data_IF_934443681245
#
_entry.id   IF_934443681245
#
_cell.length_a   1.000
_cell.length_b   1.000
_cell.length_c   1.000
_cell.angle_alpha   90.00
_cell.angle_beta   90.00
_cell.angle_gamma   90.00
#
_symmetry.space_group_name_H-M   'P 1'
#
loop_
_entity.id
_entity.type
_entity.pdbx_description
1 polymer ?
#
# COMPACT_ATOMS: atom_id res chain seq x y z
N UNK A 1 -14.53 -19.13 -1.87
CA UNK A 1 -14.16 -18.14 -3.14
C UNK A 1 -12.64 -19.73 -3.56
N UNK A 2 -12.98 -20.08 -4.61
CA UNK A 2 -12.05 -21.37 -5.24
C UNK A 2 -11.11 -20.13 -5.75
N UNK A 3 -9.78 -20.45 -6.19
CA UNK A 3 -8.55 -19.66 -6.60
C UNK A 3 -9.11 -19.17 -7.91
N UNK A 4 -9.62 -20.04 -8.72
CA UNK A 4 -10.30 -20.03 -10.12
C UNK A 4 -11.52 -19.04 -10.06
N UNK A 5 -12.09 -18.29 -9.11
CA UNK A 5 -12.79 -17.45 -8.73
C UNK A 5 -12.11 -16.00 -8.99
N UNK A 6 -11.14 -16.03 -7.82
CA UNK A 6 -10.92 -15.48 -7.38
C UNK A 6 -9.54 -14.51 -8.45
N UNK A 7 -9.41 -15.52 -9.87
CA UNK A 7 -8.81 -15.10 -10.95
C UNK A 7 -9.23 -14.72 -12.11
N UNK A 8 -10.59 -14.97 -12.15
CA UNK A 8 -11.59 -14.39 -13.05
C UNK A 8 -12.17 -12.73 -12.65
N UNK A 9 -11.83 -12.49 -11.72
CA UNK A 9 -12.28 -10.92 -11.14
C UNK A 9 -11.90 -9.51 -11.92
N UNK A 10 -12.50 -8.95 -11.95
CA UNK A 10 -11.56 -7.62 -12.65
C UNK A 10 -9.93 -7.14 -11.85
N UNK A 11 -9.37 -6.97 -13.15
CA UNK A 11 -7.77 -6.36 -12.15
C UNK A 11 -7.66 -5.66 -11.38
N UNK A 12 -8.72 -4.63 -11.39
CA UNK A 12 -8.83 -3.51 -10.71
C UNK A 12 -9.12 -4.02 -8.98
N UNK A 13 -8.50 -3.77 -8.40
CA UNK A 13 -8.60 -4.20 -6.67
C UNK A 13 -8.39 -2.79 -6.17
N UNK A 14 -8.44 -1.24 -6.70
CA UNK A 14 -8.39 -0.16 -6.36
C UNK A 14 -9.71 0.79 -6.21
N UNK A 15 -9.82 1.46 -4.81
CA UNK A 15 -11.30 2.49 -5.30
C UNK A 15 -11.00 3.11 -6.50
N UNK A 16 -12.16 3.11 -7.63
CA UNK A 16 -12.03 3.82 -8.79
C UNK A 16 -11.72 5.38 -8.99
N UNK A 17 -11.98 6.08 -7.79
CA UNK A 17 -11.32 7.33 -7.12
C UNK A 17 -9.72 7.61 -7.21
N UNK A 18 -9.08 6.59 -6.64
CA UNK A 18 -7.42 6.45 -6.00
C UNK A 18 -7.30 5.42 -8.12
N UNK A 19 -7.98 5.47 -8.67
CA UNK A 19 -7.11 5.43 -9.93
C UNK A 19 -7.71 6.19 -11.03
N UNK A 20 -8.12 7.33 -10.60
CA UNK A 20 -8.83 8.27 -11.64
C UNK A 20 -7.61 9.00 -10.98
N UNK A 21 -7.28 9.53 -9.30
CA UNK A 21 -6.82 10.87 -9.21
C UNK A 21 -5.12 10.20 -9.70
N UNK A 22 -4.98 8.98 -9.75
CA UNK A 22 -3.58 8.64 -9.93
C UNK A 22 -3.17 8.77 -11.43
N UNK A 23 -4.17 8.35 -12.08
CA UNK A 23 -4.32 8.39 -13.67
C UNK A 23 -4.36 9.86 -14.34
N UNK A 24 -4.99 10.70 -13.84
CA UNK A 24 -4.75 12.20 -13.90
C UNK A 24 -3.49 12.28 -13.73
N UNK A 25 -2.84 12.36 -12.60
CA UNK A 25 -1.69 12.75 -12.46
C UNK A 25 -0.51 12.07 -13.20
N UNK A 26 -0.46 11.30 -13.70
CA UNK A 26 0.25 10.56 -14.63
C UNK A 26 0.18 11.28 -15.92
N UNK A 27 -1.14 11.79 -16.35
CA UNK A 27 -1.24 12.30 -17.52
C UNK A 27 -0.64 13.45 -18.11
N UNK A 28 -0.77 14.21 -16.30
CA UNK A 28 -0.20 15.16 -16.63
C UNK A 28 1.37 15.97 -16.45
N UNK A 29 2.02 14.48 -15.80
CA UNK A 29 3.07 13.66 -15.89
C UNK A 29 3.90 14.07 -17.02
N UNK A 30 2.89 13.57 -18.04
CA UNK A 30 3.31 12.81 -19.29
C UNK A 30 3.31 14.15 -20.29
N UNK A 31 2.41 15.04 -19.85
CA UNK A 31 2.05 16.10 -20.69
C UNK A 31 3.70 17.39 -21.04
N UNK A 32 3.73 17.16 -19.50
CA UNK A 32 5.23 18.00 -18.54
C UNK A 32 6.46 17.17 -19.35
N UNK A 33 6.31 16.18 -19.46
CA UNK A 33 7.75 15.34 -20.09
C UNK A 33 7.31 14.76 -21.00
N UNK A 34 7.16 14.77 -22.70
CA UNK A 34 6.55 14.70 -23.81
C UNK A 34 7.71 13.64 -24.43
N UNK A 35 9.15 14.06 -23.68
CA UNK A 35 9.68 12.87 -24.52
C UNK A 35 10.12 11.49 -23.57
N UNK A 36 9.79 11.74 -22.58
CA UNK A 36 9.08 10.15 -21.50
C UNK A 36 8.26 9.68 -21.81
N UNK A 37 7.17 9.96 -22.47
CA UNK A 37 6.06 9.74 -22.97
C UNK A 37 6.25 8.73 -24.01
N UNK A 38 5.06 7.66 -23.85
CA UNK A 38 4.38 7.19 -23.00
C UNK A 38 4.65 6.66 -21.94
N UNK A 39 4.16 6.87 -20.67
CA UNK A 39 4.49 6.02 -19.64
C UNK A 39 3.99 4.79 -19.77
N UNK A 40 5.03 3.60 -19.03
CA UNK A 40 4.26 2.03 -18.80
C UNK A 40 3.26 2.23 -18.36
N UNK A 41 3.26 2.86 -17.05
CA UNK A 41 2.43 3.22 -15.94
C UNK A 41 0.66 3.65 -16.50
N UNK A 42 0.98 4.89 -17.35
CA UNK A 42 -0.12 4.98 -18.04
C UNK A 42 -1.09 3.91 -19.45
N UNK A 43 -0.19 3.73 -19.80
CA UNK A 43 -0.84 2.74 -21.07
C UNK A 43 -1.10 1.49 -19.99
N UNK A 44 -0.65 0.97 -18.99
CA UNK A 44 -1.63 -0.62 -17.97
C UNK A 44 -2.62 0.29 -17.76
N UNK A 45 -3.03 1.29 -16.90
CA UNK A 45 -4.06 2.03 -16.52
C UNK A 45 -5.16 2.12 -17.50
N UNK A 46 -4.52 2.47 -18.85
CA UNK A 46 -5.57 2.36 -19.84
C UNK A 46 -6.30 1.11 -20.45
N UNK A 47 -5.03 0.27 -20.28
CA UNK A 47 -5.72 -1.01 -20.74
C UNK A 47 -6.70 -1.72 -19.51
N UNK A 48 -6.53 -1.23 -18.14
CA UNK A 48 -7.30 -1.71 -17.24
C UNK A 48 -8.66 -1.33 -16.79
N UNK A 49 -8.89 0.20 -17.11
CA UNK A 49 -9.90 0.65 -17.31
C UNK A 49 -10.39 0.22 -18.90
N UNK A 50 -10.46 -0.73 -19.81
CA UNK A 50 -11.02 -0.83 -20.88
C UNK A 50 -10.10 0.36 -21.71
N UNK A 51 -9.95 1.07 -21.74
CA UNK A 51 -9.66 2.25 -22.59
C UNK A 51 -8.70 2.05 -23.94
N UNK A 52 -8.16 0.21 -23.53
CA UNK A 52 -7.36 0.28 -24.66
C UNK A 52 -7.48 -1.45 -24.88
N UNK A 53 -7.59 -2.02 -26.24
CA UNK A 53 -8.33 -3.43 -26.65
C UNK A 53 -7.13 -4.46 -26.09
N UNK A 54 -5.51 -3.98 -26.41
CA UNK A 54 -4.50 -4.77 -26.25
C UNK A 54 -3.53 -4.44 -25.17
N UNK A 55 -3.03 -5.66 -24.75
CA UNK A 55 -2.49 -5.24 -23.81
C UNK A 55 -0.93 -5.00 -24.31
N UNK A 56 -0.15 -3.68 -23.17
CA UNK A 56 0.62 -2.81 -23.52
C UNK A 56 2.31 -3.43 -23.76
N UNK A 57 2.17 -4.88 -23.36
CA UNK A 57 3.91 -5.24 -24.09
C UNK A 57 3.30 -6.52 -24.60
N UNK A 58 2.46 -7.56 -24.00
CA UNK A 58 2.08 -8.89 -25.03
C UNK A 58 1.33 -8.86 -26.07
N UNK A 59 -0.03 -7.77 -26.29
CA UNK A 59 -0.33 -7.12 -27.24
C UNK A 59 -1.79 -8.26 -27.21
N UNK A 60 -1.49 -9.00 -26.22
CA UNK A 60 -2.84 -9.83 -26.27
C UNK A 60 -4.44 -8.67 -26.14
N UNK A 61 -5.43 -9.51 -26.84
CA UNK A 61 -6.62 -8.69 -26.29
C UNK A 61 -7.00 -9.40 -25.31
N UNK A 62 -7.83 -8.56 -23.88
CA UNK A 62 -8.89 -8.67 -23.02
C UNK A 62 -9.80 -9.81 -23.68
N UNK A 63 -9.88 -10.74 -22.72
CA UNK A 63 -11.36 -11.61 -23.04
C UNK A 63 -13.01 -11.22 -22.68
N UNK A 64 -12.95 -9.94 -22.25
CA UNK A 64 -14.08 -9.29 -22.06
C UNK A 64 -13.41 -7.91 -22.22
N UNK A 65 -14.74 -7.02 -21.70
CA UNK A 65 -14.39 -5.17 -21.64
C UNK A 65 -13.33 -5.06 -20.56
N UNK A 66 -12.93 -5.96 -20.10
CA UNK A 66 -11.45 -5.45 -18.86
C UNK A 66 -11.17 -6.72 -18.42
N UNK A 67 -10.41 -6.02 -18.37
CA UNK A 67 -8.70 -7.31 -18.24
C UNK A 67 -9.33 -7.86 -16.82
N UNK A 68 -8.74 -9.67 -16.59
CA UNK A 68 -9.23 -9.77 -15.80
C UNK A 68 -8.15 -10.23 -14.61
N UNK A 69 -7.93 -10.18 -13.07
CA UNK A 69 -6.46 -10.46 -12.72
C UNK A 69 -5.71 -11.43 -13.26
N UNK A 70 -6.23 -12.46 -13.30
CA UNK A 70 -4.80 -13.57 -14.24
C UNK A 70 -4.55 -12.91 -15.79
N UNK A 71 -4.93 -12.29 -16.57
CA UNK A 71 -4.47 -11.39 -17.55
C UNK A 71 -3.51 -10.70 -17.25
N UNK A 72 -4.18 -9.88 -15.52
CA UNK A 72 -2.92 -8.79 -15.63
C UNK A 72 -1.91 -9.41 -15.00
N UNK A 73 -1.91 -10.36 -14.06
CA UNK A 73 -0.83 -11.37 -13.84
C UNK A 73 0.32 -11.50 -14.92
N UNK A 74 -0.46 -12.50 -15.77
CA UNK A 74 0.45 -12.56 -16.82
C UNK A 74 0.79 -11.37 -17.34
N UNK A 75 0.49 -11.00 -17.94
CA UNK A 75 1.24 -9.21 -18.77
C UNK A 75 1.96 -8.62 -17.79
N UNK A 76 1.83 -8.86 -16.65
CA UNK A 76 3.27 -8.04 -15.53
C UNK A 76 4.57 -9.46 -15.78
N UNK A 77 4.10 -11.17 -16.21
CA UNK A 77 5.04 -12.19 -16.34
C UNK A 77 5.59 -11.73 -17.91
N UNK A 78 4.83 -11.76 -18.64
CA UNK A 78 5.46 -11.31 -19.84
C UNK A 78 6.40 -9.45 -19.56
N UNK A 79 5.86 -8.91 -19.03
CA UNK A 79 6.55 -7.74 -18.95
C UNK A 79 8.00 -7.85 -18.07
N UNK A 80 8.16 -8.68 -17.86
CA UNK A 80 9.51 -9.27 -16.84
C UNK A 80 10.40 -9.98 -17.95
N UNK A 81 9.77 -10.55 -18.86
CA UNK A 81 10.89 -11.62 -19.54
C UNK A 81 11.16 -10.71 -21.09
N UNK A 82 10.54 -9.39 -20.92
CA UNK A 82 11.51 -8.44 -22.24
C UNK A 82 11.77 -7.51 -21.64
N UNK A 83 13.28 -7.76 -23.04
CA UNK A 83 14.25 -6.50 -23.09
C UNK A 83 13.70 -5.26 -22.61
N UNK A 84 14.53 -4.30 -21.76
CA UNK A 84 14.25 -3.34 -21.62
C UNK A 84 14.07 -2.01 -22.68
N UNK A 85 15.46 -2.25 -23.51
CA UNK A 85 16.15 -1.25 -24.26
C UNK A 85 15.08 -1.02 -25.73
N UNK A 86 14.25 -0.07 -26.15
CA UNK A 86 13.93 0.11 -27.86
C UNK A 86 12.75 -0.26 -27.47
N UNK A 87 12.17 -0.37 -26.65
CA UNK A 87 10.42 -0.33 -26.45
C UNK A 87 9.81 0.95 -26.38
N UNK A 88 8.80 0.74 -27.37
CA UNK A 88 7.44 2.21 -27.42
C UNK A 88 7.30 2.52 -26.05
N UNK A 89 6.76 1.26 -25.08
CA UNK A 89 6.10 1.17 -23.75
C UNK A 89 7.08 0.62 -22.73
N UNK A 90 7.76 1.38 -21.97
CA UNK A 90 8.39 0.62 -20.93
C UNK A 90 7.86 -0.04 -20.02
N UNK A 91 8.68 -1.05 -20.24
CA UNK A 91 8.05 -2.26 -19.30
C UNK A 91 8.18 -2.43 -17.87
N UNK A 92 8.85 -1.84 -16.96
CA UNK A 92 9.02 -1.22 -15.85
C UNK A 92 7.24 -0.47 -15.05
N UNK A 93 7.39 0.76 -15.88
CA UNK A 93 6.30 1.34 -15.86
C UNK A 93 4.56 0.24 -15.96
N UNK A 94 4.93 -0.19 -16.86
CA UNK A 94 3.42 -1.56 -17.07
C UNK A 94 3.45 -2.17 -15.92
N UNK A 95 4.61 -3.16 -15.46
CA UNK A 95 4.95 -3.80 -14.21
C UNK A 95 4.21 -2.95 -12.90
N UNK A 96 4.95 -2.00 -12.83
CA UNK A 96 4.09 -0.86 -11.44
C UNK A 96 3.39 -0.51 -11.77
N UNK A 97 2.43 -0.24 -12.78
CA UNK A 97 0.86 0.04 -12.40
C UNK A 97 0.35 -1.00 -12.19
N UNK A 98 0.84 -2.30 -12.86
CA UNK A 98 -0.49 -3.88 -12.74
C UNK A 98 -0.48 -4.00 -11.45
N UNK A 99 0.87 -4.41 -10.19
CA UNK A 99 1.23 -4.56 -9.55
C UNK A 99 0.63 -3.56 -8.43
N UNK A 100 0.24 -2.66 -8.35
CA UNK A 100 -0.56 -1.54 -7.94
C UNK A 100 -1.71 -1.83 -8.34
N UNK A 101 -2.48 -1.88 -9.32
CA UNK A 101 -4.13 -1.91 -9.53
C UNK A 101 -4.47 -3.38 -9.46
N UNK A 102 -3.64 -4.31 -9.05
CA UNK A 102 -4.04 -5.47 -8.76
C UNK A 102 -4.08 -5.93 -6.83
N UNK A 103 -3.65 -4.74 -6.34
CA UNK A 103 -3.39 -4.86 -4.83
C UNK A 103 -1.87 -5.64 -4.56
N UNK A 104 -1.07 -6.55 -5.39
CA UNK A 104 0.51 -6.77 -5.11
C UNK A 104 1.37 -5.94 -4.36
N UNK A 105 1.04 -4.55 -5.33
CA UNK A 105 1.63 -3.36 -4.10
C UNK A 105 1.12 -2.48 -3.82
N UNK A 106 1.40 -1.27 -3.13
CA UNK A 106 0.19 -0.17 -2.75
C UNK A 106 0.86 1.04 -2.93
N UNK A 107 2.04 1.04 -3.39
CA UNK A 107 3.29 2.28 -3.68
C UNK A 107 2.56 2.89 -5.23
N UNK A 108 2.25 3.89 -4.88
CA UNK A 108 1.35 4.61 -6.25
C UNK A 108 2.48 4.82 -6.93
N UNK A 109 2.11 4.42 -8.53
CA UNK A 109 3.03 4.33 -9.61
C UNK A 109 2.89 5.31 -10.41
N UNK A 110 3.62 6.33 -9.73
CA UNK A 110 3.89 7.42 -10.17
C UNK A 110 5.30 7.59 -11.25
N UNK A 111 4.97 7.72 -12.77
CA UNK A 111 6.22 8.19 -13.49
C UNK A 111 7.13 9.12 -12.91
N UNK A 112 8.58 8.92 -13.16
CA UNK A 112 9.99 9.53 -12.65
C UNK A 112 10.18 9.02 -10.94
N UNK A 113 11.16 9.99 -10.46
CA UNK A 113 11.77 10.23 -8.93
C UNK A 113 10.85 10.08 -8.30
N UNK A 114 10.77 9.23 -7.23
CA UNK A 114 9.65 9.23 -6.19
C UNK A 114 9.86 10.27 -5.56
N UNK A 115 8.78 11.53 -4.81
CA UNK A 115 8.84 12.90 -4.08
C UNK A 115 9.69 12.42 -2.90
N UNK A 116 10.49 13.20 -2.35
CA UNK A 116 10.70 13.12 -0.93
C UNK A 116 9.67 13.07 0.18
N UNK A 117 8.33 13.65 -0.82
CA UNK A 117 7.37 14.12 -0.01
C UNK A 117 6.28 12.93 0.31
N UNK A 118 6.39 12.09 -1.28
CA UNK A 118 5.62 10.99 -1.53
C UNK A 118 4.24 11.47 -2.20
N UNK A 119 3.67 10.16 -2.60
CA UNK A 119 2.27 10.47 -3.73
C UNK A 119 0.82 10.55 -2.64
N UNK A 120 0.44 10.09 -1.42
CA UNK A 120 -0.21 9.76 -0.91
C UNK A 120 -1.36 10.60 -0.97
N UNK A 121 -1.12 11.85 -0.88
CA UNK A 121 -2.31 12.99 -1.03
C UNK A 121 -3.11 12.72 -2.27
N UNK A 122 -2.90 12.30 -3.87
CA UNK A 122 -3.23 11.56 -4.86
C UNK A 122 -4.40 10.64 -4.23
N UNK A 123 -4.48 9.63 -3.35
CA UNK A 123 -5.26 8.13 -2.61
C UNK A 123 -5.55 9.02 -1.22
N UNK A 124 -5.72 10.44 -1.29
CA UNK A 124 -6.67 10.73 -0.34
C UNK A 124 -5.52 10.73 1.34
N UNK A 125 -4.75 10.12 0.97
CA UNK A 125 -3.78 10.56 2.07
C UNK A 125 -2.80 11.61 2.43
N UNK A 126 -1.53 10.92 2.96
CA UNK A 126 -0.56 12.15 3.01
C UNK A 126 0.92 11.94 3.03
N UNK A 127 1.16 12.53 2.48
CA UNK A 127 2.79 12.24 1.90
C UNK A 127 3.18 10.94 1.60
N UNK A 128 3.86 10.23 2.00
CA UNK A 128 4.23 9.00 1.72
C UNK A 128 2.81 7.60 2.46
N UNK A 129 1.78 8.71 3.24
CA UNK A 129 1.09 7.58 3.95
C UNK A 129 -0.30 7.56 2.84
N UNK A 130 -0.82 5.96 2.12
CA UNK A 130 -1.07 5.77 1.48
C UNK A 130 -2.89 5.21 1.64
N UNK A 131 -3.52 5.93 3.21
CA UNK A 131 -4.51 5.26 3.94
C UNK A 131 -4.81 7.19 4.17
N UNK A 132 -6.52 7.17 3.57
CA UNK A 132 -7.08 8.64 4.63
C UNK A 132 -6.93 8.13 6.00
N UNK A 133 -7.24 9.83 6.80
CA UNK A 133 -7.28 9.51 8.09
C UNK A 133 -8.76 8.97 8.65
N UNK A 134 -9.85 8.76 8.30
CA UNK A 134 -10.95 7.76 7.67
C UNK A 134 -10.55 6.28 7.84
N UNK A 135 -9.91 6.19 7.29
CA UNK A 135 -9.75 4.40 7.11
C UNK A 135 -8.53 4.15 8.61
N UNK A 136 -7.64 5.23 8.56
CA UNK A 136 -6.76 5.25 9.69
C UNK A 136 -7.70 5.30 11.17
N UNK A 137 -8.89 5.97 11.18
CA UNK A 137 -9.03 5.62 12.35
C UNK A 137 -10.22 4.48 12.58
N UNK A 138 -10.89 3.94 11.37
CA UNK A 138 -11.30 2.86 11.54
C UNK A 138 -10.94 2.05 11.61
N UNK A 139 -9.12 1.69 11.45
CA UNK A 139 -8.63 0.56 12.07
C UNK A 139 -8.48 0.53 13.37
N UNK A 140 -8.11 1.72 13.71
CA UNK A 140 -8.13 2.28 15.37
C UNK A 140 -9.11 1.70 16.01
N UNK A 141 -10.53 2.01 15.86
CA UNK A 141 -11.89 1.69 16.33
C UNK A 141 -11.66 -0.18 16.09
N UNK A 142 -11.01 -0.34 14.96
CA UNK A 142 -11.49 -2.10 14.95
C UNK A 142 -10.04 -2.64 16.49
N UNK A 143 -9.27 -2.14 16.45
CA UNK A 143 -7.74 -2.28 17.33
C UNK A 143 -8.29 -2.08 18.88
N UNK A 144 -9.00 -0.93 19.09
CA UNK A 144 -9.25 -0.58 20.30
C UNK A 144 -10.66 -1.50 20.90
N UNK A 145 -11.69 -2.15 19.98
CA UNK A 145 -12.51 -2.71 20.08
C UNK A 145 -11.57 -4.74 20.25
N UNK A 146 -10.63 -4.94 19.69
CA UNK A 146 -9.96 -6.05 19.71
C UNK A 146 -9.25 -5.84 21.25
N UNK A 147 -8.90 -4.78 21.32
CA UNK A 147 -8.19 -4.89 23.09
C UNK A 147 -9.24 -5.08 24.21
N UNK A 148 -10.38 -5.02 23.76
CA UNK A 148 -11.58 -5.22 24.91
C UNK A 148 -12.03 -6.54 24.68
N UNK A 149 -12.07 -6.96 23.85
CA UNK A 149 -12.53 -8.33 23.99
C UNK A 149 -11.61 -9.81 23.62
N UNK A 150 -10.64 -9.61 23.14
CA UNK A 150 -9.92 -10.24 23.35
C UNK A 150 -9.10 -11.29 24.39
N UNK A 151 -9.48 -12.76 24.26
CA UNK A 151 -8.84 -13.36 25.66
C UNK A 151 -7.21 -13.46 25.59
N UNK A 152 -6.83 -13.08 24.63
CA UNK A 152 -5.28 -13.53 24.76
C UNK A 152 -4.61 -12.22 24.64
N UNK A 153 -3.17 -11.88 25.51
CA UNK A 153 -2.39 -11.18 26.08
C UNK A 153 -1.37 -10.49 24.27
N UNK A 154 -1.22 -11.84 23.95
CA UNK A 154 -0.21 -11.55 22.79
C UNK A 154 -1.40 -10.52 21.40
N UNK A 155 -2.46 -11.14 21.56
CA UNK A 155 -3.61 -10.21 20.76
C UNK A 155 -3.54 -8.94 21.14
N UNK A 156 -4.18 -8.90 22.09
CA UNK A 156 -4.32 -7.40 23.11
C UNK A 156 -3.18 -6.71 22.77
N UNK A 157 -1.85 -7.30 22.75
CA UNK A 157 -0.34 -6.13 22.63
C UNK A 157 -0.27 -5.81 21.39
N UNK A 158 -0.83 -6.89 20.51
CA UNK A 158 -0.73 -6.11 18.94
C UNK A 158 -1.76 -5.25 18.58
N UNK A 159 -2.75 -5.56 19.15
CA UNK A 159 -4.07 -4.43 19.09
C UNK A 159 -3.66 -2.96 19.93
N UNK A 160 -2.81 -2.95 21.02
CA UNK A 160 -2.27 -1.68 21.51
C UNK A 160 -1.25 -0.85 20.97
N UNK A 161 -0.37 -2.18 20.08
CA UNK A 161 0.64 -1.40 18.85
C UNK A 161 -0.07 -0.83 17.88
N UNK A 162 -0.87 -1.46 17.64
CA UNK A 162 -1.92 -0.53 16.08
C UNK A 162 -2.62 0.32 16.44
N UNK A 163 -3.18 0.44 17.64
CA UNK A 163 -3.81 1.89 18.40
C UNK A 163 -2.83 3.14 18.10
N UNK A 164 -1.94 2.62 18.99
CA UNK A 164 -0.71 3.48 19.07
C UNK A 164 0.13 4.29 18.23
N UNK A 165 -0.12 3.91 16.90
CA UNK A 165 0.56 4.00 15.75
C UNK A 165 -0.40 4.67 15.03
N UNK A 166 -1.88 4.17 14.69
CA UNK A 166 -3.01 5.19 14.37
C UNK A 166 -3.24 6.35 15.18
N UNK A 167 -3.34 6.30 16.66
CA UNK A 167 -3.12 7.33 17.44
C UNK A 167 -2.09 8.74 17.17
N UNK A 168 -1.23 8.41 16.90
CA UNK A 168 0.08 9.05 16.65
C UNK A 168 0.01 9.63 15.41
N UNK A 169 -0.64 8.77 14.31
CA UNK A 169 -0.51 9.47 13.17
C UNK A 169 -1.96 10.78 13.46
N UNK A 170 -2.88 10.41 14.11
CA UNK A 170 -4.01 11.04 13.92
C UNK A 170 -3.65 12.65 15.24
N UNK A 171 -2.69 12.47 15.85
CA UNK A 171 -2.43 13.26 16.70
C UNK A 171 -3.34 13.18 18.42
N UNK A 172 -3.78 12.10 17.92
CA UNK A 172 -4.36 11.88 19.98
C UNK A 172 -3.27 11.44 20.52
N UNK A 173 -1.78 10.79 20.28
CA UNK A 173 -1.07 10.67 20.92
C UNK A 173 0.13 11.64 20.33
N UNK A 174 0.81 12.42 21.78
CA UNK A 174 2.02 13.31 21.10
C UNK A 174 3.45 12.68 20.96
N UNK A 175 3.50 11.69 21.15
CA UNK A 175 5.15 10.92 20.93
C UNK A 175 4.99 9.53 20.44
N UNK A 176 6.08 9.37 19.80
CA UNK A 176 5.54 8.20 19.19
C UNK A 176 5.75 6.94 19.78
N UNK A 177 5.32 5.60 19.37
CA UNK A 177 4.71 4.47 20.28
C UNK A 177 5.94 3.78 21.04
N UNK A 178 6.95 3.49 19.96
CA UNK A 178 8.28 2.52 20.50
C UNK A 178 9.68 3.98 20.81
N UNK A 179 9.82 4.80 20.10
CA UNK A 179 11.00 5.79 20.27
C UNK A 179 10.49 6.91 21.00
N UNK A 180 9.34 6.89 21.27
CA UNK A 180 8.63 8.17 22.89
C UNK A 180 9.45 9.25 22.43
N UNK A 181 9.28 9.78 20.97
CA UNK A 181 9.81 10.72 20.19
C UNK A 181 8.88 11.80 20.03
N UNK A 182 8.57 13.01 20.34
CA UNK A 182 8.01 14.13 20.10
C UNK A 182 7.35 13.54 18.61
N UNK A 183 5.69 13.67 18.47
CA UNK A 183 4.75 13.96 17.35
C UNK A 183 5.49 15.31 16.09
N UNK A 184 5.65 14.94 14.80
CA UNK A 184 6.14 16.44 14.42
C UNK A 184 4.26 17.22 14.15
N UNK A 185 4.71 18.45 13.79
CA UNK A 185 3.90 19.45 13.48
C UNK A 185 2.58 18.89 12.58
N UNK A 186 3.32 18.90 11.21
CA UNK A 186 2.62 18.33 9.93
C UNK A 186 2.33 16.65 10.32
N UNK A 187 2.49 16.33 11.51
CA UNK A 187 2.49 14.65 11.14
C UNK A 187 3.53 13.82 10.84
N UNK A 188 3.28 12.83 10.99
CA UNK A 188 4.55 12.10 10.86
C UNK A 188 5.28 12.00 9.29
N UNK A 189 6.19 11.85 9.20
CA UNK A 189 6.91 11.74 7.78
C UNK A 189 6.99 10.42 7.68
N UNK A 190 7.69 9.73 6.11
CA UNK A 190 8.04 8.39 5.88
C UNK A 190 9.45 8.11 6.60
N UNK A 191 10.24 9.22 7.04
CA UNK A 191 11.71 8.90 7.77
C UNK A 191 11.09 8.62 9.39
N UNK A 192 10.40 9.59 9.94
CA UNK A 192 9.61 8.62 11.18
C UNK A 192 9.18 7.92 11.36
N UNK A 193 8.30 7.51 10.37
CA UNK A 193 7.87 5.58 9.69
C UNK A 193 8.88 5.17 10.04
N UNK A 194 9.66 4.93 8.85
CA UNK A 194 10.76 3.92 9.16
C UNK A 194 11.63 3.98 9.85
N UNK A 195 11.86 4.96 10.97
CA UNK A 195 12.66 4.75 11.93
C UNK A 195 12.01 4.39 13.50
N UNK A 196 10.59 4.49 12.90
CA UNK A 196 9.44 3.57 13.80
C UNK A 196 9.32 2.21 14.26
N UNK A 197 9.59 2.23 12.34
CA UNK A 197 9.44 0.91 12.07
C UNK A 197 10.71 -0.12 12.52
N UNK A 198 12.08 0.47 12.74
CA UNK A 198 13.08 0.15 12.91
C UNK A 198 13.01 -0.49 14.16
N UNK A 199 12.72 0.25 15.08
CA UNK A 199 12.56 0.60 16.80
C UNK A 199 11.45 -0.32 17.35
N UNK A 200 10.35 -0.62 16.43
CA UNK A 200 9.49 -1.99 16.57
C UNK A 200 9.79 -3.46 16.16
N UNK A 201 10.62 -3.24 15.19
CA UNK A 201 11.55 -4.54 15.02
C UNK A 201 12.52 -5.12 16.07
N UNK A 202 12.94 -4.30 16.96
CA UNK A 202 14.03 -4.59 17.99
C UNK A 202 12.93 -4.83 18.94
N UNK A 203 11.33 -3.97 19.02
CA UNK A 203 10.15 -4.76 19.92
C UNK A 203 10.13 -5.90 19.63
N UNK A 204 10.25 -5.94 18.78
CA UNK A 204 9.58 -7.64 18.22
C UNK A 204 10.61 -8.12 18.50
N UNK A 205 12.05 -8.41 18.32
CA UNK A 205 12.90 -9.57 18.37
C UNK A 205 13.59 -9.41 19.87
N UNK A 206 13.08 -8.76 20.73
CA UNK A 206 13.08 -8.39 21.91
C UNK A 206 14.63 -8.07 22.46
N UNK A 207 15.17 -7.43 21.47
CA UNK A 207 16.74 -6.49 21.73
C UNK A 207 16.72 -5.03 21.96
N UNK A 208 17.67 -5.24 23.42
CA UNK A 208 18.23 -3.52 23.54
C UNK A 208 16.75 -2.83 24.36
N UNK A 209 16.24 -2.06 24.09
CA UNK A 209 15.41 -1.20 24.78
C UNK A 209 13.90 -1.79 24.30
N UNK A 210 14.23 -2.42 23.14
CA UNK A 210 12.65 -3.21 22.75
C UNK A 210 12.05 -4.03 23.19
N UNK A 211 12.90 -4.53 24.55
CA UNK A 211 12.02 -5.19 26.13
C UNK A 211 11.40 -4.67 26.86
N UNK A 212 11.02 -3.36 26.38
CA UNK A 212 10.00 -2.95 27.39
C UNK A 212 8.76 -2.82 26.97
N UNK A 213 8.32 -3.44 25.44
CA UNK A 213 7.00 -3.69 25.29
C UNK A 213 7.37 -5.32 24.87
N UNK A 214 5.81 -6.13 24.92
CA UNK A 214 5.80 -7.43 24.37
C UNK A 214 6.27 -6.99 22.87
N UNK A 215 6.69 -8.75 22.84
CA UNK A 215 7.27 -8.88 20.89
C UNK A 215 5.88 -8.24 20.08
N UNK A 216 4.31 -8.91 20.30
CA UNK A 216 3.36 -8.50 19.68
C UNK A 216 3.10 -6.97 19.51
N UNK A 217 3.01 -6.48 20.61
CA UNK A 217 3.37 -4.90 20.43
C UNK A 217 3.99 -4.41 19.07
N UNK A 218 5.50 -4.90 19.31
CA UNK A 218 6.32 -4.67 18.03
C UNK A 218 5.42 -5.01 16.64
N UNK A 219 5.45 -6.13 16.65
CA UNK A 219 4.32 -6.81 15.38
C UNK A 219 3.43 -6.02 14.91
N UNK A 220 2.67 -5.36 16.36
CA UNK A 220 1.32 -4.39 15.97
C UNK A 220 1.50 -3.09 15.12
N UNK A 221 2.96 -2.71 15.64
CA UNK A 221 3.44 -1.61 14.95
C UNK A 221 4.08 -1.31 13.23
N UNK A 222 4.83 -2.45 13.36
CA UNK A 222 4.85 -2.66 12.33
C UNK A 222 3.96 -3.02 10.96
N UNK A 223 3.24 -3.72 11.06
CA UNK A 223 2.35 -4.01 10.20
C UNK A 223 1.15 -2.50 10.23
N UNK A 224 1.10 -2.40 11.10
CA UNK A 224 0.55 -0.78 10.99
C UNK A 224 0.90 0.12 9.72
N UNK A 225 2.46 0.11 10.37
CA UNK A 225 3.48 0.93 9.68
C UNK A 225 3.37 0.49 7.96
N UNK A 226 3.67 -0.45 7.55
CA UNK A 226 3.25 -0.94 6.61
C UNK A 226 2.33 -1.30 5.59
N UNK A 227 1.27 -1.85 6.40
CA UNK A 227 0.08 -1.18 5.78
C UNK A 227 -0.39 0.14 4.85
N UNK A 228 0.41 1.48 6.33
CA UNK A 228 -0.30 2.81 5.98
C UNK A 228 0.90 3.87 4.89
N UNK A 229 2.18 2.65 4.88
CA UNK A 229 2.99 3.23 3.53
C UNK A 229 2.94 2.28 2.34
N UNK A 230 1.44 1.15 2.42
CA UNK A 230 1.40 0.79 1.44
C UNK A 230 2.54 -0.21 1.05
N UNK A 231 3.47 -0.98 1.73
CA UNK A 231 3.96 -2.28 1.78
C UNK A 231 3.16 -3.23 1.93
N UNK A 232 1.70 -3.03 2.45
CA UNK A 232 0.66 -4.56 2.44
C UNK A 232 -0.80 -4.06 2.55
N UNK A 233 -1.52 -4.77 1.72
CA UNK A 233 -2.98 -4.07 1.46
C UNK A 233 -3.50 -4.56 2.45
N UNK A 234 -3.04 -5.94 3.29
CA UNK A 234 -4.09 -6.41 4.22
C UNK A 234 -4.04 -5.16 5.25
N UNK A 235 -5.27 -4.72 6.09
CA UNK A 235 -5.32 -3.97 7.25
C UNK A 235 -5.17 -5.06 8.64
N UNK A 236 -4.15 -4.01 9.38
CA UNK A 236 -3.59 -4.54 10.35
C UNK A 236 -4.82 -5.81 11.17
N UNK A 237 -6.08 -4.99 11.16
CA UNK A 237 -7.48 -5.64 11.91
C UNK A 237 -8.34 -5.86 10.65
N UNK A 238 -8.81 -7.02 11.02
CA UNK A 238 -9.69 -7.65 9.89
C UNK A 238 -11.07 -6.77 10.48
N UNK A 239 -12.73 -7.09 10.10
CA UNK A 239 -13.73 -6.85 10.11
C UNK A 239 -14.29 -6.87 11.66
N UNK A 240 -13.97 -8.12 12.37
CA UNK A 240 -13.79 -8.81 13.44
C UNK A 240 -13.73 -8.02 14.54
N UNK A 241 -12.84 -7.21 14.37
CA UNK A 241 -11.60 -6.31 15.31
C UNK A 241 -10.36 -7.95 15.91
N UNK A 242 -9.63 -8.24 15.00
CA UNK A 242 -8.67 -9.59 15.03
C UNK A 242 -7.68 -8.76 13.88
N UNK A 243 -6.62 -9.42 15.07
CA UNK A 243 -5.73 -9.01 13.82
C UNK A 243 -4.74 -10.02 12.78
N UNK A 244 -5.16 -9.63 11.30
CA UNK A 244 -5.36 -10.34 10.51
C UNK A 244 -3.87 -11.38 10.39
N UNK A 245 -2.61 -11.09 10.75
CA UNK A 245 -1.42 -11.65 10.88
C UNK A 245 -1.19 -12.32 12.19
N UNK A 246 -2.20 -13.24 13.05
CA UNK A 246 -1.75 -13.89 14.40
C UNK A 246 -0.70 -15.24 13.93
N UNK A 247 -0.62 -15.70 13.09
CA UNK A 247 0.04 -16.67 12.57
C UNK A 247 1.12 -17.19 12.20
N UNK A 248 2.07 -16.38 13.43
CA UNK A 248 3.74 -17.00 13.27
C UNK A 248 4.03 -17.05 14.85
#
# INVERSE_FOLDING_TARGET
MTTAESEASPAIQRPPEHVTAVFEAIREWEAANPESAPSGQGEAILWALGKRDQAPISGRPASGALPTLAEARAEIDAAERVPREGRVVPADGVISALNWLIGAKDGVPMPGRRSSTGWGHLVGGRGVILRTDAEIDRVAELARAGLRSMPGEREKAWCSGTVAVCEWLLGHRSKSPVRNTPRPIHGPTGLNLGMEESAAEDVSRQLGRGRQHPPAYGDGVIWTIRWLRGQITVPPMNEQGQPTLSNR
#
